data_IF_316163729467
#
_entry.id   IF_316163729467
#
_cell.length_a   1.000
_cell.length_b   1.000
_cell.length_c   1.000
_cell.angle_alpha   90.00
_cell.angle_beta   90.00
_cell.angle_gamma   90.00
#
_symmetry.space_group_name_H-M   'P 1'
#
loop_
_entity.id
_entity.type
_entity.pdbx_description
1 polymer ?
#
# COMPACT_ATOMS: atom_id res chain seq x y z
N UNK A 1 -42.53 77.66 84.05
CA UNK A 1 -41.33 77.26 83.87
C UNK A 1 -40.40 78.62 82.92
N UNK A 2 -39.04 78.57 83.18
CA UNK A 2 -38.13 79.17 82.87
C UNK A 2 -37.99 79.55 81.64
N UNK A 3 -37.27 80.25 80.11
CA UNK A 3 -37.30 80.08 78.88
C UNK A 3 -36.21 79.16 78.92
N UNK A 4 -35.34 79.93 79.24
CA UNK A 4 -34.00 79.04 79.57
C UNK A 4 -33.70 77.53 79.44
N UNK A 5 -34.83 76.76 80.37
CA UNK A 5 -35.27 75.46 80.64
C UNK A 5 -35.33 74.68 79.46
N UNK A 6 -36.53 75.43 78.83
CA UNK A 6 -37.61 74.89 77.29
C UNK A 6 -36.15 74.66 76.05
N UNK A 7 -35.24 75.69 76.32
CA UNK A 7 -33.85 76.14 74.94
C UNK A 7 -33.40 75.05 75.36
N UNK A 8 -32.77 74.74 76.47
CA UNK A 8 -31.55 73.84 77.00
C UNK A 8 -32.54 72.28 76.62
N UNK A 9 -34.05 71.52 77.17
CA UNK A 9 -34.45 70.97 76.48
C UNK A 9 -34.51 70.27 75.31
N UNK A 10 -35.09 71.41 74.34
CA UNK A 10 -35.52 71.31 72.76
C UNK A 10 -33.59 71.03 72.07
N UNK A 11 -32.74 71.63 73.10
CA UNK A 11 -31.52 71.44 72.73
C UNK A 11 -30.82 69.98 72.63
N UNK A 12 -31.27 69.26 73.47
CA UNK A 12 -30.59 68.22 74.48
C UNK A 12 -31.82 67.05 73.40
N UNK A 13 -33.09 67.12 73.24
CA UNK A 13 -33.99 66.67 72.24
C UNK A 13 -33.41 66.30 70.74
N UNK A 14 -32.77 67.46 70.58
CA UNK A 14 -32.00 67.51 69.10
C UNK A 14 -30.48 66.69 68.99
N UNK A 15 -30.02 67.06 69.63
CA UNK A 15 -28.68 66.32 70.06
C UNK A 15 -29.09 64.42 70.41
N UNK A 16 -29.91 64.21 70.84
CA UNK A 16 -30.48 63.10 70.69
C UNK A 16 -30.66 62.18 69.61
N UNK A 17 -31.49 62.92 69.10
CA UNK A 17 -32.37 62.89 67.59
C UNK A 17 -31.03 62.62 66.67
N UNK A 18 -30.00 62.93 66.55
CA UNK A 18 -29.02 63.18 65.96
C UNK A 18 -28.34 62.28 66.30
N UNK A 19 -27.71 61.81 67.72
CA UNK A 19 -27.43 60.42 68.03
C UNK A 19 -27.62 59.28 67.87
N UNK A 20 -29.28 59.30 67.78
CA UNK A 20 -29.95 58.33 67.56
C UNK A 20 -30.35 57.65 66.18
N UNK A 21 -29.91 58.85 65.16
CA UNK A 21 -29.94 59.05 63.97
C UNK A 21 -28.25 58.38 63.48
N UNK A 22 -27.09 58.90 64.17
CA UNK A 22 -26.22 58.61 63.41
C UNK A 22 -26.03 57.23 64.55
N UNK A 23 -26.28 56.41 65.42
CA UNK A 23 -26.39 55.13 65.25
C UNK A 23 -27.23 54.53 64.84
N UNK A 24 -28.34 54.56 64.03
CA UNK A 24 -28.78 53.83 62.83
C UNK A 24 -27.80 53.98 61.90
N UNK A 25 -27.38 54.71 61.55
CA UNK A 25 -26.41 54.68 60.31
C UNK A 25 -24.90 54.03 60.43
N UNK A 26 -24.27 54.16 61.62
CA UNK A 26 -23.31 52.89 62.30
C UNK A 26 -23.76 51.79 62.08
N UNK A 27 -24.84 51.57 62.45
CA UNK A 27 -25.47 49.62 62.83
C UNK A 27 -25.61 49.26 61.18
N UNK A 28 -26.10 50.60 60.38
CA UNK A 28 -26.24 50.06 59.10
C UNK A 28 -25.07 50.26 58.59
N UNK A 29 -23.68 50.38 58.79
CA UNK A 29 -22.68 50.53 58.43
C UNK A 29 -21.83 49.13 58.37
N UNK A 30 -22.06 49.26 60.09
CA UNK A 30 -21.67 47.54 60.67
C UNK A 30 -22.24 46.36 60.06
N UNK A 31 -23.54 46.48 59.57
CA UNK A 31 -24.15 45.53 58.80
C UNK A 31 -23.78 45.43 57.48
N UNK A 32 -23.66 46.08 56.55
CA UNK A 32 -22.78 46.15 55.10
C UNK A 32 -21.39 46.00 55.61
N UNK A 33 -20.79 46.20 56.24
CA UNK A 33 -19.20 45.49 56.59
C UNK A 33 -19.05 44.04 56.63
N UNK A 34 -20.00 43.43 57.81
CA UNK A 34 -20.39 42.17 57.85
C UNK A 34 -20.99 41.34 56.55
N UNK A 35 -21.56 41.93 55.45
CA UNK A 35 -22.26 41.43 54.46
C UNK A 35 -21.17 41.18 53.45
N UNK A 36 -20.15 42.11 53.21
CA UNK A 36 -18.87 42.65 52.58
C UNK A 36 -17.94 41.52 52.92
N UNK A 37 -18.09 41.38 53.88
CA UNK A 37 -16.92 40.31 54.38
C UNK A 37 -17.27 38.70 54.16
N UNK A 38 -18.89 38.44 54.26
CA UNK A 38 -18.79 37.40 54.22
C UNK A 38 -19.20 36.93 52.85
N UNK A 39 -19.92 37.74 51.76
CA UNK A 39 -19.27 37.93 50.37
C UNK A 39 -18.32 37.44 50.00
N UNK A 40 -17.10 37.95 50.37
CA UNK A 40 -15.64 38.01 50.10
C UNK A 40 -14.96 36.91 50.51
N UNK A 41 -15.71 35.55 51.39
CA UNK A 41 -15.61 34.47 52.21
C UNK A 41 -15.71 33.75 51.17
N UNK A 42 -17.47 34.34 50.84
CA UNK A 42 -18.07 32.88 50.06
C UNK A 42 -17.44 33.06 48.22
N UNK A 43 -17.12 34.17 47.93
CA UNK A 43 -16.06 34.00 46.65
C UNK A 43 -15.00 33.41 46.50
N UNK A 44 -14.17 34.01 47.76
CA UNK A 44 -13.02 33.18 47.88
C UNK A 44 -13.02 31.97 48.11
N UNK A 45 -14.12 31.06 48.55
CA UNK A 45 -14.08 29.94 49.15
C UNK A 45 -14.82 28.92 47.68
N UNK A 46 -15.47 29.72 46.94
CA UNK A 46 -16.18 29.13 45.39
C UNK A 46 -14.86 28.79 44.10
N UNK A 47 -14.16 30.33 44.33
CA UNK A 47 -13.22 30.14 43.67
C UNK A 47 -12.15 29.16 43.76
N UNK A 48 -11.72 28.91 45.06
CA UNK A 48 -10.75 27.83 45.56
C UNK A 48 -11.84 26.25 45.08
N UNK A 49 -12.45 26.50 45.19
CA UNK A 49 -13.40 24.97 44.85
C UNK A 49 -13.46 24.65 43.57
N UNK A 50 -13.65 25.57 42.62
CA UNK A 50 -13.53 25.82 41.23
C UNK A 50 -12.15 25.28 40.50
N UNK A 51 -11.02 26.12 41.26
CA UNK A 51 -9.47 25.26 40.93
C UNK A 51 -8.94 24.74 41.26
N UNK A 52 -9.73 23.62 42.63
CA UNK A 52 -9.35 22.62 42.76
C UNK A 52 -10.48 21.19 42.00
N UNK A 53 -11.70 21.63 41.54
CA UNK A 53 -12.11 20.75 40.69
C UNK A 53 -11.64 20.94 38.98
N UNK A 54 -10.80 22.03 38.80
CA UNK A 54 -9.78 22.03 37.27
C UNK A 54 -8.75 21.06 37.76
N UNK A 55 -8.16 21.24 39.00
CA UNK A 55 -7.01 20.36 39.07
C UNK A 55 -7.35 19.25 39.26
N UNK A 56 -8.01 19.07 39.62
CA UNK A 56 -8.69 17.16 39.87
C UNK A 56 -9.59 16.61 38.51
N UNK A 57 -9.73 17.34 37.77
CA UNK A 57 -10.06 17.02 36.25
C UNK A 57 -8.96 17.04 35.02
N UNK A 58 -7.67 17.92 35.53
CA UNK A 58 -6.66 17.59 34.92
C UNK A 58 -5.73 16.32 35.28
N UNK A 59 -5.95 16.18 36.79
CA UNK A 59 -4.70 14.76 37.31
C UNK A 59 -4.48 13.71 36.55
N UNK A 60 -5.97 12.99 36.10
CA UNK A 60 -5.77 12.38 35.17
C UNK A 60 -5.18 12.08 34.34
N UNK A 61 -4.76 13.20 33.35
CA UNK A 61 -4.33 13.64 32.31
C UNK A 61 -2.57 13.20 32.49
N UNK A 62 -2.04 13.38 33.06
CA UNK A 62 -0.34 13.04 33.84
C UNK A 62 0.04 11.85 32.89
N UNK A 63 -0.92 10.42 33.58
CA UNK A 63 0.03 9.26 33.32
C UNK A 63 -0.50 9.19 31.55
N UNK A 64 -1.69 10.14 31.14
CA UNK A 64 -1.71 9.67 29.59
C UNK A 64 -0.64 10.42 29.18
N UNK A 65 -0.17 11.84 29.57
CA UNK A 65 0.68 12.74 29.22
C UNK A 65 2.34 11.65 28.83
N UNK A 66 2.74 11.01 29.71
CA UNK A 66 3.73 10.26 30.35
C UNK A 66 4.13 8.98 29.36
N UNK A 67 2.64 8.30 29.42
CA UNK A 67 2.69 7.41 28.11
C UNK A 67 3.06 7.49 26.51
N UNK A 68 2.00 9.02 26.36
CA UNK A 68 2.41 9.56 25.02
C UNK A 68 3.60 9.64 24.92
N UNK A 69 4.88 10.54 25.55
CA UNK A 69 5.84 10.55 25.80
C UNK A 69 6.94 9.04 25.71
N UNK A 70 6.97 8.05 26.10
CA UNK A 70 6.85 6.79 25.87
C UNK A 70 6.69 6.61 24.48
N UNK A 71 5.76 6.47 24.23
CA UNK A 71 5.36 5.90 22.53
C UNK A 71 6.11 6.63 21.78
N UNK A 72 6.55 8.29 21.93
CA UNK A 72 7.14 9.33 21.01
C UNK A 72 8.57 8.78 21.33
N UNK A 73 9.26 7.90 22.12
CA UNK A 73 10.75 7.57 22.23
C UNK A 73 10.33 6.36 21.31
N UNK A 74 9.78 5.18 21.42
CA UNK A 74 9.81 4.23 20.87
C UNK A 74 9.29 4.09 19.42
N UNK A 75 8.70 5.15 19.23
CA UNK A 75 8.49 5.86 17.69
C UNK A 75 9.49 5.99 16.87
N UNK A 76 10.71 6.55 18.11
CA UNK A 76 11.79 7.35 17.18
C UNK A 76 12.67 6.03 17.03
N UNK A 77 12.57 5.08 17.73
CA UNK A 77 13.87 4.33 17.77
C UNK A 77 13.00 3.20 16.46
N UNK A 78 11.50 2.81 16.05
CA UNK A 78 11.17 2.48 15.27
C UNK A 78 11.68 3.03 14.03
N UNK A 79 11.97 4.05 14.13
CA UNK A 79 11.85 4.84 12.72
C UNK A 79 13.61 4.60 12.56
N UNK A 80 14.60 4.74 13.25
CA UNK A 80 16.02 4.61 12.94
C UNK A 80 15.89 3.08 12.79
N UNK A 81 15.47 2.00 13.41
CA UNK A 81 15.66 0.44 12.70
C UNK A 81 15.12 0.57 11.72
N UNK A 82 14.13 1.13 11.14
CA UNK A 82 13.35 1.12 9.50
C UNK A 82 14.70 1.36 8.95
N UNK A 83 15.17 2.79 9.34
CA UNK A 83 16.49 2.92 8.36
C UNK A 83 17.53 2.40 8.37
N UNK A 84 17.98 1.80 9.59
CA UNK A 84 19.24 0.60 9.01
C UNK A 84 18.46 -0.52 8.54
N UNK A 85 17.83 -1.08 8.89
CA UNK A 85 16.74 -2.35 7.68
C UNK A 85 16.51 -2.02 6.41
N UNK A 86 16.89 -0.75 6.10
CA UNK A 86 16.92 -0.09 4.53
C UNK A 86 17.55 0.15 4.20
N UNK A 87 19.39 0.28 4.39
CA UNK A 87 20.61 0.59 4.61
C UNK A 87 21.01 -0.88 4.42
N UNK A 88 20.66 -1.93 5.14
CA UNK A 88 21.00 -3.46 4.89
C UNK A 88 20.56 -4.04 3.93
N UNK A 89 19.12 -3.94 3.27
CA UNK A 89 18.58 -3.73 2.30
C UNK A 89 18.76 -3.91 1.51
N UNK A 90 19.22 -2.77 1.05
CA UNK A 90 19.82 -1.77 -0.22
C UNK A 90 21.20 -2.48 -0.10
N UNK A 91 22.22 -2.71 0.87
CA UNK A 91 23.37 -3.72 0.58
C UNK A 91 23.48 -5.25 -0.03
N UNK A 92 22.44 -5.32 0.49
CA UNK A 92 21.79 -7.04 -0.18
C UNK A 92 21.18 -7.09 -1.42
N UNK A 93 20.74 -5.98 -1.85
CA UNK A 93 19.83 -5.71 -3.21
C UNK A 93 21.65 -5.18 -4.18
N UNK A 94 22.61 -4.74 -3.98
CA UNK A 94 23.67 -4.16 -4.41
C UNK A 94 24.62 -5.65 -4.63
N UNK A 95 24.40 -6.58 -3.26
CA UNK A 95 25.35 -8.10 -3.65
C UNK A 95 24.49 -8.97 -4.31
N UNK A 96 23.58 -8.70 -4.31
CA UNK A 96 22.85 -10.13 -5.04
C UNK A 96 22.41 -9.69 -6.10
N UNK A 97 22.54 -8.57 -6.39
CA UNK A 97 22.01 -7.77 -8.06
C UNK A 97 21.44 -8.38 -8.72
N UNK A 98 20.34 -7.50 -9.38
CA UNK A 98 19.32 -8.02 -10.41
C UNK A 98 19.70 -8.83 -11.72
N UNK A 99 20.46 -8.25 -12.23
CA UNK A 99 21.56 -9.09 -12.94
C UNK A 99 22.40 -10.49 -12.61
N UNK A 100 21.96 -11.12 -11.30
CA UNK A 100 22.59 -12.44 -11.24
C UNK A 100 21.37 -13.61 -11.47
N UNK A 101 20.29 -13.16 -11.46
CA UNK A 101 19.23 -13.65 -11.42
C UNK A 101 19.07 -14.15 -13.27
N UNK A 102 18.99 -13.27 -13.97
CA UNK A 102 18.37 -13.34 -15.38
C UNK A 102 20.33 -14.05 -15.92
N UNK A 103 21.21 -13.59 -15.42
CA UNK A 103 22.19 -14.88 -16.09
C UNK A 103 22.15 -16.11 -15.82
N UNK A 104 22.01 -16.17 -14.09
CA UNK A 104 21.76 -17.64 -13.81
C UNK A 104 20.38 -18.21 -14.84
N UNK A 105 19.66 -17.29 -14.93
CA UNK A 105 18.30 -18.39 -15.71
C UNK A 105 18.82 -18.44 -17.45
N UNK A 106 19.45 -17.26 -17.67
CA UNK A 106 20.29 -17.61 -18.84
C UNK A 106 21.24 -18.82 -19.33
N UNK A 107 22.02 -19.16 -18.05
CA UNK A 107 22.87 -20.22 -18.05
C UNK A 107 22.29 -21.37 -18.17
N UNK A 108 21.26 -21.66 -16.97
CA UNK A 108 20.32 -22.52 -16.89
C UNK A 108 19.87 -23.24 -18.10
N UNK A 109 18.76 -22.18 -18.79
CA UNK A 109 18.39 -22.28 -19.82
C UNK A 109 18.85 -22.84 -21.02
N UNK A 110 20.53 -22.20 -20.78
CA UNK A 110 21.39 -23.28 -22.36
C UNK A 110 21.91 -24.10 -21.86
N UNK A 111 22.37 -24.81 -20.43
CA UNK A 111 22.63 -26.13 -20.12
C UNK A 111 21.16 -26.79 -20.03
N UNK A 112 19.70 -26.31 -20.10
CA UNK A 112 19.03 -27.38 -20.38
C UNK A 112 19.04 -27.69 -22.09
N UNK A 113 18.84 -26.87 -23.18
CA UNK A 113 19.32 -26.72 -24.54
C UNK A 113 20.36 -27.97 -24.61
N UNK A 114 21.59 -27.45 -24.18
CA UNK A 114 22.45 -28.49 -24.25
C UNK A 114 22.59 -29.76 -23.88
N UNK A 115 21.80 -29.91 -22.43
CA UNK A 115 21.30 -31.46 -21.95
C UNK A 115 20.03 -32.20 -23.05
N UNK A 116 19.51 -31.31 -23.70
CA UNK A 116 18.49 -31.96 -24.28
C UNK A 116 18.87 -32.70 -25.78
N UNK A 117 20.03 -32.27 -26.56
CA UNK A 117 20.50 -32.31 -27.04
C UNK A 117 21.75 -33.07 -27.38
N UNK A 118 21.96 -32.90 -26.00
CA UNK A 118 22.80 -34.58 -25.96
C UNK A 118 22.62 -36.02 -25.74
N UNK A 119 21.30 -35.50 -24.51
CA UNK A 119 20.26 -36.83 -24.64
C UNK A 119 19.71 -37.29 -25.82
N UNK A 120 19.68 -36.41 -26.97
CA UNK A 120 18.87 -36.56 -28.18
C UNK A 120 19.68 -37.92 -28.80
N UNK A 121 21.21 -37.10 -29.03
CA UNK A 121 22.69 -37.84 -29.19
C UNK A 121 22.46 -39.15 -28.80
N UNK A 122 22.31 -39.45 -27.64
CA UNK A 122 22.72 -40.77 -26.84
C UNK A 122 21.52 -41.66 -27.25
N UNK A 123 20.38 -41.34 -27.67
CA UNK A 123 18.98 -41.95 -28.04
C UNK A 123 19.39 -42.33 -29.45
N UNK A 124 20.10 -41.67 -29.99
CA UNK A 124 20.23 -41.99 -32.00
C UNK A 124 20.67 -43.78 -31.62
N UNK A 125 19.57 -44.16 -32.97
CA UNK A 125 20.05 -45.45 -33.40
C UNK A 125 19.49 -45.79 -35.10
N UNK A 126 20.18 -47.05 -35.33
CA UNK A 126 19.91 -47.28 -36.96
C UNK A 126 18.06 -47.29 -36.94
N UNK A 127 17.67 -47.02 -37.90
CA UNK A 127 16.24 -47.38 -37.83
C UNK A 127 16.06 -49.13 -38.29
N UNK A 128 15.02 -49.56 -37.68
CA UNK A 128 14.55 -50.50 -37.29
C UNK A 128 12.70 -51.05 -37.80
N UNK A 129 12.17 -49.95 -37.88
CA UNK A 129 10.44 -49.70 -38.01
C UNK A 129 9.93 -48.60 -38.28
N UNK A 130 8.86 -48.19 -38.88
CA UNK A 130 7.75 -47.53 -39.03
C UNK A 130 6.52 -47.85 -38.60
N UNK A 131 6.30 -47.22 -37.98
CA UNK A 131 4.67 -47.14 -37.44
C UNK A 131 3.61 -47.54 -38.55
N UNK A 132 2.06 -47.38 -38.76
CA UNK A 132 1.49 -46.75 -39.72
C UNK A 132 0.92 -45.44 -38.90
N UNK A 133 0.57 -44.75 -40.15
CA UNK A 133 0.48 -43.19 -40.33
C UNK A 133 -0.79 -42.97 -39.39
N UNK A 134 -0.65 -41.67 -38.99
CA UNK A 134 -1.82 -41.23 -37.95
C UNK A 134 -2.19 -39.93 -39.22
N UNK A 135 -3.62 -39.74 -39.69
CA UNK A 135 -3.98 -38.52 -40.10
C UNK A 135 -4.28 -37.47 -38.96
N UNK A 136 -3.60 -36.37 -39.36
CA UNK A 136 -3.41 -35.12 -38.36
C UNK A 136 -4.49 -34.64 -38.66
N UNK A 137 -4.73 -33.88 -39.83
CA UNK A 137 -5.60 -33.17 -40.67
C UNK A 137 -6.03 -33.48 -42.16
N UNK A 138 -7.03 -33.14 -42.72
CA UNK A 138 -7.53 -33.34 -44.01
C UNK A 138 -7.50 -32.23 -44.34
N UNK A 139 -6.62 -30.90 -45.19
CA UNK A 139 -6.37 -29.72 -45.69
C UNK A 139 -5.65 -29.76 -46.26
N UNK A 140 -5.79 -28.48 -47.39
CA UNK A 140 -5.09 -28.34 -48.61
C UNK A 140 -5.27 -28.41 -49.70
N UNK A 141 -3.93 -28.09 -50.84
CA UNK A 141 -4.37 -29.01 -51.63
C UNK A 141 -3.48 -30.20 -51.99
N UNK A 142 -3.36 -30.75 -53.07
CA UNK A 142 -2.51 -32.05 -53.39
C UNK A 142 -1.01 -31.89 -52.85
N UNK A 143 -0.25 -31.34 -52.90
CA UNK A 143 1.07 -30.34 -52.75
C UNK A 143 1.09 -29.72 -51.36
N UNK A 144 2.20 -29.81 -50.34
CA UNK A 144 2.32 -28.49 -49.05
C UNK A 144 3.25 -29.29 -48.26
N UNK A 145 3.64 -28.72 -47.03
CA UNK A 145 4.77 -28.74 -46.18
C UNK A 145 4.01 -28.33 -44.92
N UNK A 146 3.78 -29.62 -43.78
CA UNK A 146 3.49 -28.92 -42.36
C UNK A 146 4.83 -29.28 -41.80
N UNK A 147 5.18 -28.41 -40.49
CA UNK A 147 6.20 -29.02 -39.60
C UNK A 147 5.86 -28.38 -38.54
N UNK A 148 6.85 -28.44 -37.15
CA UNK A 148 7.00 -28.10 -35.95
C UNK A 148 8.40 -27.53 -35.93
N UNK A 149 8.90 -26.77 -35.09
CA UNK A 149 10.10 -26.38 -34.73
C UNK A 149 11.01 -27.31 -33.79
N UNK A 150 11.47 -28.47 -34.12
CA UNK A 150 12.26 -28.91 -33.08
C UNK A 150 13.18 -28.37 -31.53
N UNK A 151 12.83 -26.58 -32.08
CA UNK A 151 14.03 -25.93 -30.82
C UNK A 151 12.99 -25.05 -30.14
N UNK A 152 11.82 -25.20 -30.55
CA UNK A 152 10.84 -24.07 -30.15
C UNK A 152 10.71 -25.06 -28.15
N UNK A 153 10.88 -23.83 -27.02
CA UNK A 153 10.53 -23.11 -25.88
C UNK A 153 9.54 -24.14 -25.44
N UNK A 154 9.88 -24.65 -23.92
CA UNK A 154 8.56 -25.32 -23.77
C UNK A 154 7.53 -24.70 -23.91
N UNK A 155 5.90 -24.96 -24.04
CA UNK A 155 5.13 -24.47 -24.46
C UNK A 155 4.67 -24.10 -25.57
N UNK A 156 5.54 -24.01 -26.53
CA UNK A 156 5.29 -23.56 -27.82
C UNK A 156 5.24 -24.39 -28.63
N UNK A 157 4.07 -24.68 -28.57
CA UNK A 157 3.39 -26.20 -29.79
C UNK A 157 3.03 -25.92 -31.52
N UNK A 158 3.34 -24.62 -31.88
CA UNK A 158 2.78 -23.99 -32.92
C UNK A 158 3.15 -24.60 -33.88
N UNK A 159 2.01 -24.71 -35.20
CA UNK A 159 1.97 -25.77 -36.48
C UNK A 159 2.45 -24.89 -37.45
N UNK A 160 3.53 -25.14 -38.45
CA UNK A 160 3.35 -24.23 -39.64
C UNK A 160 3.48 -24.79 -41.17
N UNK A 161 2.19 -24.13 -41.67
CA UNK A 161 1.88 -25.01 -42.40
C UNK A 161 1.89 -23.81 -44.24
N UNK A 162 2.30 -24.47 -45.39
CA UNK A 162 2.48 -24.18 -46.36
C UNK A 162 1.53 -24.59 -47.19
N UNK A 163 0.98 -24.44 -48.13
CA UNK A 163 0.36 -24.83 -49.21
C UNK A 163 0.68 -24.89 -50.64
N UNK A 164 0.65 -25.64 -51.29
CA UNK A 164 1.65 -25.69 -52.92
C UNK A 164 2.96 -25.93 -52.27
N UNK A 165 3.52 -25.75 -53.89
CA UNK A 165 5.51 -26.03 -54.37
C UNK A 165 5.26 -24.80 -54.58
N UNK A 166 4.60 -23.79 -55.22
CA UNK A 166 4.80 -23.06 -55.77
C UNK A 166 3.99 -21.30 -56.10
N UNK A 167 4.52 -20.26 -56.49
CA UNK A 167 4.13 -19.64 -56.49
C UNK A 167 3.20 -18.53 -55.30
N UNK A 168 3.28 -19.21 -54.21
CA UNK A 168 2.93 -19.15 -52.53
C UNK A 168 3.57 -18.23 -51.94
N UNK A 169 3.20 -17.41 -51.34
CA UNK A 169 4.52 -16.83 -50.28
C UNK A 169 3.22 -16.53 -48.86
N UNK A 170 2.75 -17.28 -48.75
CA UNK A 170 1.61 -17.23 -47.04
C UNK A 170 2.06 -18.32 -46.46
N UNK A 171 2.67 -18.83 -45.49
CA UNK A 171 2.51 -19.25 -44.60
C UNK A 171 1.55 -19.48 -43.25
N UNK A 172 0.91 -20.62 -43.06
CA UNK A 172 0.45 -20.40 -42.08
C UNK A 172 0.14 -21.01 -40.47
N UNK A 173 0.28 -20.14 -39.14
CA UNK A 173 0.72 -20.26 -38.20
C UNK A 173 -0.69 -20.75 -37.41
N UNK A 174 -0.33 -22.18 -36.66
CA UNK A 174 -1.44 -22.70 -35.80
C UNK A 174 -0.42 -22.50 -34.37
N UNK A 175 -1.61 -22.18 -33.66
CA UNK A 175 -1.14 -22.25 -32.11
C UNK A 175 -0.44 -22.86 -31.59
N UNK A 176 -1.47 -24.27 -31.75
CA UNK A 176 -1.30 -25.49 -31.35
C UNK A 176 -1.15 -26.67 -31.92
N UNK A 177 -0.99 -28.19 -31.93
CA UNK A 177 -1.10 -29.42 -32.51
C UNK A 177 -2.58 -29.57 -32.19
N UNK A 178 -3.17 -29.11 -31.29
CA UNK A 178 -4.66 -29.53 -31.10
C UNK A 178 -5.62 -28.54 -31.95
N UNK A 179 -5.05 -27.31 -32.16
CA UNK A 179 -6.00 -26.16 -32.93
C UNK A 179 -5.85 -26.58 -34.44
N UNK A 180 -4.61 -26.93 -34.59
CA UNK A 180 -4.29 -27.51 -36.02
C UNK A 180 -5.17 -29.14 -36.67
N UNK A 181 -5.82 -29.79 -35.77
CA UNK A 181 -6.55 -30.51 -35.84
C UNK A 181 -7.81 -30.72 -36.09
N UNK A 182 -7.97 -29.93 -34.72
CA UNK A 182 -9.52 -29.62 -35.26
C UNK A 182 -10.29 -28.09 -35.59
N UNK A 183 -9.46 -27.31 -35.61
CA UNK A 183 -10.30 -25.94 -36.00
C UNK A 183 -9.13 -25.31 -37.67
N UNK A 184 -9.82 -24.23 -37.81
CA UNK A 184 -8.95 -23.41 -39.21
C UNK A 184 -8.59 -21.93 -38.63
N UNK A 185 -8.38 -22.02 -37.29
CA UNK A 185 -7.59 -20.74 -36.72
C UNK A 185 -6.18 -20.91 -37.09
N UNK A 186 -5.94 -19.91 -38.20
CA UNK A 186 -4.50 -19.44 -38.32
C UNK A 186 -4.46 -17.97 -38.45
N UNK A 187 -2.93 -17.45 -38.06
CA UNK A 187 -2.47 -16.59 -38.48
C UNK A 187 -1.56 -16.38 -39.73
N UNK A 188 -1.49 -15.88 -40.74
CA UNK A 188 -1.03 -15.93 -42.31
C UNK A 188 -0.10 -14.88 -42.04
N UNK A 189 1.37 -15.51 -42.60
CA UNK A 189 2.35 -14.40 -42.36
C UNK A 189 2.69 -14.44 -43.84
N UNK A 190 3.17 -13.69 -45.02
CA UNK A 190 3.45 -13.15 -46.01
C UNK A 190 4.84 -12.49 -46.50
N UNK A 191 5.96 -14.35 -46.75
CA UNK A 191 6.93 -14.21 -47.14
C UNK A 191 7.29 -13.16 -48.15
N UNK A 192 8.68 -12.51 -48.27
CA UNK A 192 9.03 -11.32 -49.05
C UNK A 192 9.29 -12.06 -50.72
N UNK A 193 9.51 -13.27 -50.88
CA UNK A 193 9.51 -14.21 -51.82
C UNK A 193 9.13 -15.54 -52.30
N UNK A 194 8.45 -15.61 -53.02
CA UNK A 194 7.64 -17.35 -53.40
C UNK A 194 8.58 -18.44 -53.14
N UNK A 195 8.32 -19.51 -52.58
CA UNK A 195 9.07 -20.54 -52.14
C UNK A 195 8.81 -21.45 -52.97
N UNK A 196 9.55 -22.77 -53.90
CA UNK A 196 9.55 -23.55 -54.97
C UNK A 196 10.02 -25.18 -54.04
N UNK A 197 9.26 -26.32 -54.54
CA UNK A 197 8.99 -27.25 -53.29
C UNK A 197 8.39 -27.33 -52.29
N UNK A 198 8.33 -28.41 -52.10
CA UNK A 198 7.85 -28.27 -50.29
C UNK A 198 8.98 -29.05 -49.03
N UNK A 199 10.50 -28.17 -49.79
CA UNK A 199 11.21 -29.18 -48.34
C UNK A 199 11.83 -27.70 -47.18
N UNK A 200 11.07 -26.68 -47.20
CA UNK A 200 11.14 -26.01 -46.13
C UNK A 200 11.68 -26.58 -44.97
N UNK A 201 11.85 -26.20 -43.74
CA UNK A 201 12.28 -26.06 -42.55
C UNK A 201 12.03 -25.01 -41.41
N UNK A 202 11.13 -25.31 -40.39
CA UNK A 202 11.51 -23.87 -39.21
C UNK A 202 12.31 -24.78 -38.22
N UNK A 203 13.14 -23.61 -38.22
CA UNK A 203 14.71 -24.07 -37.54
C UNK A 203 14.83 -23.15 -35.97
N UNK A 204 14.61 -22.89 -34.99
CA UNK A 204 14.94 -21.67 -34.03
C UNK A 204 14.20 -20.60 -34.21
N UNK A 205 13.20 -20.56 -34.33
CA UNK A 205 12.02 -19.41 -35.07
C UNK A 205 12.36 -18.55 -35.83
N UNK A 206 12.68 -19.64 -37.20
CA UNK A 206 13.20 -19.04 -38.46
C UNK A 206 12.79 -20.19 -39.81
N UNK A 207 12.33 -19.74 -40.81
CA UNK A 207 11.66 -20.81 -41.74
C UNK A 207 13.07 -20.63 -42.89
N UNK A 208 13.24 -21.54 -43.08
CA UNK A 208 14.21 -22.08 -44.76
C UNK A 208 14.01 -22.58 -45.63
#
# INVERSE_FOLDING_TARGET
MSQSIEVLDRRTQRDLQYVEKMENQMKGLESKFKQVEESHKQHLARQFKAIKAKMDELRPLIPVLEEYKADAKLVLQFKEEVQNLTSVLNELQEEIGAYDYDELQSRVSNLEERLRACMQKLACGKLTGISDPVTVKTSGSRFGSWMTDPLAPEGDNRVWYMDGYHNNRFVREYKSMVDFMNTDNFTSHRLPHPWSGTGQVVYNGSIY
#
